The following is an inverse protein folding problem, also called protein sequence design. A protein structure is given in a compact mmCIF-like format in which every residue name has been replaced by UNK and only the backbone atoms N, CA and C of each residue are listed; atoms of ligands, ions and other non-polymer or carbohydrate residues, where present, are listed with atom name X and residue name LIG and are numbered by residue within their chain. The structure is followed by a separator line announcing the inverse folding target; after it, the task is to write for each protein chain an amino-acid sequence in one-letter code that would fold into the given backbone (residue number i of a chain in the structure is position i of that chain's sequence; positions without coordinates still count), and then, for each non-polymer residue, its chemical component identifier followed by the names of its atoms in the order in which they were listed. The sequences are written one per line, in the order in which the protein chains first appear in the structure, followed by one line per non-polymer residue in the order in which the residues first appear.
data_IF_908124984567
#
_entry.id   IF_908124984567
#
_cell.length_a   1.000
_cell.length_b   1.000
_cell.length_c   1.000
_cell.angle_alpha   90.00
_cell.angle_beta   90.00
_cell.angle_gamma   90.00
#
_symmetry.space_group_name_H-M   'P 1'
#
loop_
_entity.id
_entity.type
_entity.pdbx_description
1 polymer ?
#
# COMPACT_ATOMS: atom_id res chain seq x y z
N UNK A 1 26.75 23.48 0.91
CA UNK A 1 25.32 22.45 0.87
C UNK A 1 25.48 21.27 -0.22
N UNK A 2 26.04 21.52 -1.33
CA UNK A 2 26.30 20.33 -2.24
C UNK A 2 27.03 19.20 -1.64
N UNK A 3 27.89 19.22 -1.11
CA UNK A 3 28.72 18.13 -0.06
C UNK A 3 28.10 17.16 0.47
N UNK A 4 27.06 17.82 1.32
CA UNK A 4 26.04 16.75 2.02
C UNK A 4 25.23 16.05 1.14
N UNK A 5 24.55 16.34 -0.36
CA UNK A 5 24.12 15.45 -0.80
C UNK A 5 24.46 14.80 -1.60
N UNK A 6 25.82 14.38 -2.09
CA UNK A 6 26.50 13.41 -2.14
C UNK A 6 26.74 12.51 -1.38
N UNK A 7 27.54 13.03 -0.35
CA UNK A 7 27.20 11.84 0.69
C UNK A 7 26.46 10.88 1.00
N UNK A 8 25.03 11.56 1.05
CA UNK A 8 23.78 10.89 1.26
C UNK A 8 23.48 9.58 0.13
N UNK A 9 23.89 10.23 -1.39
CA UNK A 9 23.64 9.54 -2.37
C UNK A 9 24.26 8.41 -1.82
N UNK A 10 25.57 8.41 -2.23
CA UNK A 10 26.37 7.13 -1.78
C UNK A 10 25.93 6.30 -0.40
N UNK A 11 25.47 6.35 0.76
CA UNK A 11 24.99 6.05 1.34
C UNK A 11 23.94 5.33 1.53
N UNK A 12 22.89 5.80 0.48
CA UNK A 12 22.03 4.97 -0.53
C UNK A 12 22.17 4.39 -0.94
N UNK A 13 23.51 4.15 -1.88
CA UNK A 13 24.04 2.96 -2.82
C UNK A 13 24.59 2.28 -2.29
N UNK A 14 24.98 2.04 -1.11
CA UNK A 14 25.86 1.01 -0.32
C UNK A 14 24.52 -0.14 0.50
N UNK A 15 23.57 1.02 1.28
CA UNK A 15 22.44 0.49 1.83
C UNK A 15 21.69 -0.52 0.77
N UNK A 16 21.44 0.26 -1.03
CA UNK A 16 20.71 -0.50 -1.70
C UNK A 16 21.36 -1.86 -2.41
N UNK A 17 23.01 -1.59 -2.78
CA UNK A 17 23.78 -2.84 -3.23
C UNK A 17 24.14 -3.87 -1.62
N UNK A 18 23.48 -3.44 -0.29
CA UNK A 18 23.90 -4.60 1.32
C UNK A 18 22.55 -5.47 0.92
N UNK A 19 21.26 -4.83 0.83
CA UNK A 19 19.82 -4.89 0.50
C UNK A 19 19.74 -5.79 -0.42
N UNK A 20 20.30 -5.40 -2.00
CA UNK A 20 19.75 -6.25 -2.82
C UNK A 20 20.94 -7.17 -3.15
N UNK A 21 22.39 -7.72 -2.25
CA UNK A 21 22.95 -8.52 -2.22
C UNK A 21 22.33 -9.61 -1.94
N UNK A 22 21.76 -9.53 -1.02
CA UNK A 22 21.57 -10.73 -0.73
C UNK A 22 20.04 -11.45 -1.40
N UNK A 23 19.13 -10.91 -1.98
CA UNK A 23 17.71 -10.53 -2.12
C UNK A 23 18.48 -11.56 -3.48
N UNK A 24 19.15 -11.12 -4.23
CA UNK A 24 19.95 -11.89 -5.85
C UNK A 24 20.26 -13.40 -5.48
N UNK A 25 21.06 -13.07 -4.33
CA UNK A 25 21.73 -14.75 -3.71
C UNK A 25 20.75 -15.69 -3.76
N UNK A 26 19.57 -15.39 -3.08
CA UNK A 26 18.48 -16.08 -2.41
C UNK A 26 18.06 -16.44 -4.21
N UNK A 27 17.71 -15.91 -5.10
CA UNK A 27 16.77 -15.95 -6.24
C UNK A 27 17.26 -16.59 -7.03
N UNK A 28 19.04 -16.85 -7.33
CA UNK A 28 20.02 -17.49 -7.75
C UNK A 28 20.05 -19.00 -7.28
N UNK A 29 19.76 -19.43 -6.18
CA UNK A 29 20.00 -20.72 -5.39
C UNK A 29 18.51 -21.18 -5.83
N UNK A 30 17.85 -20.49 -5.98
CA UNK A 30 16.16 -21.33 -6.34
C UNK A 30 16.19 -21.48 -7.47
N UNK A 31 16.68 -21.07 -8.34
CA UNK A 31 16.65 -21.32 -9.80
C UNK A 31 17.26 -22.55 -10.66
N UNK A 32 18.69 -23.03 -9.86
CA UNK A 32 19.34 -23.89 -9.73
C UNK A 32 18.38 -25.38 -9.15
N UNK A 33 17.44 -25.20 -8.32
CA UNK A 33 16.51 -26.03 -7.63
C UNK A 33 15.37 -26.55 -7.71
N UNK A 34 14.29 -25.61 -9.20
CA UNK A 34 13.27 -25.59 -9.25
C UNK A 34 13.34 -25.84 -10.98
N UNK A 35 13.46 -27.34 -11.46
CA UNK A 35 13.16 -27.74 -13.27
C UNK A 35 11.78 -27.53 -13.35
N UNK A 36 11.51 -26.87 -14.28
CA UNK A 36 10.60 -26.83 -15.20
C UNK A 36 8.84 -27.16 -14.60
N UNK A 37 8.00 -26.31 -14.70
CA UNK A 37 6.56 -26.10 -14.61
C UNK A 37 5.78 -25.53 -13.46
N UNK A 38 5.60 -24.18 -13.68
CA UNK A 38 4.58 -23.64 -12.81
C UNK A 38 4.31 -22.54 -13.54
N UNK A 39 3.53 -22.36 -14.08
CA UNK A 39 2.53 -20.98 -14.42
C UNK A 39 1.60 -21.07 -13.39
N UNK A 40 2.30 -20.50 -12.25
CA UNK A 40 1.89 -20.04 -11.79
C UNK A 40 1.81 -18.33 -11.06
N UNK A 41 1.02 -17.63 -10.75
CA UNK A 41 0.93 -16.33 -10.50
C UNK A 41 2.00 -16.02 -9.97
N UNK A 42 3.07 -15.36 -10.22
CA UNK A 42 4.31 -14.68 -9.46
C UNK A 42 3.77 -13.59 -8.16
N UNK A 43 4.24 -14.06 -7.46
CA UNK A 43 3.98 -13.80 -5.88
C UNK A 43 3.79 -12.17 -5.74
N UNK A 44 2.73 -11.99 -5.09
CA UNK A 44 1.92 -10.34 -4.47
C UNK A 44 3.00 -9.11 -5.03
N UNK A 45 2.52 -8.26 -5.97
CA UNK A 45 3.27 -7.32 -6.20
C UNK A 45 2.89 -6.44 -4.78
N UNK A 46 3.99 -5.56 -5.06
CA UNK A 46 4.33 -4.57 -3.98
C UNK A 46 3.63 -3.07 -4.29
N UNK A 47 2.30 -2.76 -3.63
CA UNK A 47 1.80 -2.20 -3.97
C UNK A 47 2.20 -0.73 -3.20
N UNK A 48 2.66 0.39 -4.47
CA UNK A 48 3.01 1.32 -3.99
C UNK A 48 2.60 2.51 -4.06
N UNK A 49 1.15 3.06 -4.21
CA UNK A 49 0.33 3.66 -4.52
C UNK A 49 -0.38 4.45 -2.94
N UNK A 50 0.97 4.82 -1.85
CA UNK A 50 0.20 5.65 -1.05
C UNK A 50 -0.59 6.64 -1.28
N UNK A 51 -0.20 7.51 -2.02
CA UNK A 51 -0.87 9.19 -2.22
C UNK A 51 -2.58 8.74 -2.56
N UNK A 52 -2.55 7.62 -3.75
CA UNK A 52 -3.76 7.40 -3.77
C UNK A 52 -4.72 6.94 -2.82
N UNK A 53 -4.29 6.10 -1.96
CA UNK A 53 -5.17 5.74 -0.73
C UNK A 53 -5.28 6.48 -0.02
N UNK A 54 -4.16 7.77 0.56
CA UNK A 54 -4.64 8.75 1.08
C UNK A 54 -5.30 10.14 0.59
N UNK A 55 -5.34 10.31 -0.33
CA UNK A 55 -6.57 11.19 -1.26
C UNK A 55 -7.53 10.40 -1.23
N UNK A 56 -7.91 9.47 -1.45
CA UNK A 56 -9.50 8.35 -1.74
C UNK A 56 -9.86 8.38 -0.04
N UNK A 57 -9.09 8.38 1.07
CA UNK A 57 -9.54 8.05 2.45
C UNK A 57 -9.82 9.67 2.86
N UNK A 58 -9.36 10.72 2.50
CA UNK A 58 -9.63 12.06 2.45
C UNK A 58 -11.28 12.66 1.92
N UNK A 59 -11.25 12.18 0.85
CA UNK A 59 -12.72 11.93 0.33
C UNK A 59 -13.97 11.33 1.11
N UNK A 60 -13.29 10.30 1.48
CA UNK A 60 -14.37 9.05 2.18
C UNK A 60 -14.47 10.22 3.49
N UNK A 61 -13.62 10.28 3.78
CA UNK A 61 -13.89 11.00 5.86
C UNK A 61 -14.49 12.51 5.20
N UNK A 62 -14.44 13.02 4.55
CA UNK A 62 -16.03 14.41 4.28
C UNK A 62 -17.00 13.82 4.28
N UNK A 63 -17.51 12.90 3.80
CA UNK A 63 -18.58 12.31 3.06
C UNK A 63 -19.49 11.70 4.74
N UNK A 64 -18.64 10.86 5.11
CA UNK A 64 -19.06 9.78 6.52
C UNK A 64 -19.51 10.85 7.45
N UNK A 65 -20.37 10.48 8.40
CA UNK A 65 -21.19 11.62 9.59
C UNK A 65 -21.42 10.97 10.78
N UNK A 66 -21.72 11.59 11.35
CA UNK A 66 -22.03 11.64 12.89
C UNK A 66 -20.94 11.36 13.66
N UNK A 67 -21.26 10.40 14.61
CA UNK A 67 -19.62 10.00 15.33
C UNK A 67 -19.05 9.23 14.66
N UNK A 68 -19.02 8.61 13.41
CA UNK A 68 -18.32 7.94 12.69
C UNK A 68 -17.09 8.75 12.33
N UNK A 69 -17.48 10.26 11.74
CA UNK A 69 -16.71 11.32 11.49
C UNK A 69 -15.87 12.02 12.37
N UNK A 70 -16.89 11.95 13.94
CA UNK A 70 -16.35 12.22 14.99
C UNK A 70 -14.57 11.20 15.45
N UNK A 71 -14.90 10.40 15.05
CA UNK A 71 -13.70 9.64 15.46
C UNK A 71 -12.67 9.15 14.47
N UNK A 72 -12.92 9.81 13.20
CA UNK A 72 -12.01 9.75 12.00
C UNK A 72 -11.55 10.84 12.58
N UNK A 73 -11.87 12.16 12.80
CA UNK A 73 -11.05 13.56 13.03
C UNK A 73 -10.19 13.24 14.31
N UNK A 74 -11.05 12.67 15.33
CA UNK A 74 -9.96 12.59 17.04
C UNK A 74 -8.73 11.47 16.34
N UNK A 75 -9.16 10.52 15.47
CA UNK A 75 -7.56 9.91 15.75
C UNK A 75 -7.49 9.43 14.15
N UNK A 76 -6.91 10.95 13.20
CA UNK A 76 -6.99 10.70 12.06
C UNK A 76 -5.92 10.31 11.61
N UNK A 77 -5.06 9.70 12.43
CA UNK A 77 -3.39 9.40 12.07
C UNK A 77 -3.66 8.19 11.81
N UNK A 78 -4.04 7.25 12.74
CA UNK A 78 -4.86 5.45 12.79
C UNK A 78 -5.56 5.50 11.76
N UNK A 79 -6.48 6.32 11.57
CA UNK A 79 -7.51 6.35 9.93
C UNK A 79 -6.01 6.08 9.22
N UNK A 80 -5.40 7.31 8.76
CA UNK A 80 -4.45 7.62 7.53
C UNK A 80 -3.08 6.66 7.05
N UNK A 81 -3.01 5.53 7.99
CA UNK A 81 -2.09 4.31 8.54
C UNK A 81 -2.93 3.20 8.06
N UNK A 82 -4.51 3.42 7.87
CA UNK A 82 -5.31 2.74 7.66
C UNK A 82 -5.59 1.98 6.02
N UNK A 83 -5.57 2.95 5.32
CA UNK A 83 -4.98 3.50 4.20
C UNK A 83 -4.64 2.51 3.55
N UNK A 84 -3.41 2.16 4.37
CA UNK A 84 -2.37 1.44 3.48
C UNK A 84 -3.18 -0.40 3.52
N UNK A 85 -3.92 -0.43 4.49
CA UNK A 85 -4.59 -2.02 4.87
C UNK A 85 -3.28 -2.75 4.87
N UNK A 86 -3.25 -3.97 4.51
CA UNK A 86 -2.37 -5.06 4.76
C UNK A 86 -1.15 -5.14 3.97
N UNK A 87 -0.72 -4.03 3.05
CA UNK A 87 0.52 -3.40 2.59
C UNK A 87 1.40 -3.37 3.00
N UNK A 88 1.10 -2.70 4.40
CA UNK A 88 2.13 -2.51 5.17
C UNK A 88 3.21 -3.51 5.69
N UNK A 89 2.50 -4.62 5.46
CA UNK A 89 3.69 -6.39 5.49
C UNK A 89 4.28 -6.42 4.47
N UNK A 90 3.86 -6.43 3.38
CA UNK A 90 4.90 -6.25 2.17
C UNK A 90 6.25 -5.54 2.60
N UNK A 91 6.73 -4.64 3.15
CA UNK A 91 7.60 -4.07 3.25
C UNK A 91 8.33 -4.49 4.75
N UNK A 92 8.14 -5.41 5.68
CA UNK A 92 8.96 -5.64 6.39
C UNK A 92 10.30 -6.39 6.14
N UNK A 93 10.95 -6.00 6.11
CA UNK A 93 12.41 -6.30 5.61
C UNK A 93 12.45 -6.92 4.05
N UNK A 94 11.82 -5.51 3.62
CA UNK A 94 11.18 -6.26 2.07
C UNK A 94 12.39 -6.92 1.17
N UNK A 95 13.77 -6.45 1.82
CA UNK A 95 15.23 -7.24 1.13
C UNK A 95 15.12 -8.90 1.09
N UNK A 96 14.12 -9.38 1.52
CA UNK A 96 14.47 -10.60 2.20
C UNK A 96 12.92 -11.48 2.14
N UNK A 97 12.93 -12.75 1.03
CA UNK A 97 11.41 -13.11 1.16
C UNK A 97 11.44 -13.80 2.54
N UNK A 98 10.46 -13.56 3.34
CA UNK A 98 9.95 -14.08 4.70
C UNK A 98 8.11 -14.63 4.94
N UNK A 99 8.08 -14.74 6.05
CA UNK A 99 6.70 -15.08 6.66
C UNK A 99 5.72 -13.93 6.85
N UNK A 100 5.97 -12.50 7.10
CA UNK A 100 5.21 -11.47 7.53
C UNK A 100 5.22 -10.73 5.50
N UNK A 101 5.82 -10.80 5.06
CA UNK A 101 5.67 -10.87 3.34
C UNK A 101 4.45 -11.46 2.86
N UNK A 102 4.46 -13.21 3.29
CA UNK A 102 4.02 -13.91 2.61
C UNK A 102 2.13 -14.01 3.20
N UNK A 103 2.85 -13.14 4.13
CA UNK A 103 1.06 -12.92 4.94
C UNK A 103 0.27 -12.03 4.53
N UNK A 104 1.09 -10.51 4.13
CA UNK A 104 0.60 -9.78 3.32
C UNK A 104 -0.33 -9.97 1.97
N UNK A 105 0.91 -10.99 1.06
CA UNK A 105 0.12 -11.41 0.02
C UNK A 105 -0.76 -12.40 0.13
N UNK A 106 -1.00 -13.56 1.03
CA UNK A 106 -1.72 -14.38 1.56
C UNK A 106 -3.08 -13.13 1.84
N UNK A 107 -3.24 -12.16 2.65
CA UNK A 107 -4.10 -11.87 3.03
C UNK A 107 -4.83 -10.78 1.47
N UNK A 108 -4.67 -10.72 0.47
CA UNK A 108 -4.80 -10.07 -0.65
C UNK A 108 -5.62 -11.22 -1.37
N UNK A 109 -4.68 -12.09 -2.00
CA UNK A 109 -5.69 -13.15 -2.67
C UNK A 109 -6.54 -14.40 -1.42
N UNK A 110 -7.09 -13.69 -0.35
CA UNK A 110 -8.11 -14.55 0.29
C UNK A 110 -9.32 -13.56 0.42
N UNK A 111 -10.69 -14.35 0.74
CA UNK A 111 -11.91 -13.49 0.98
C UNK A 111 -11.14 -12.46 2.40
N UNK A 112 -11.72 -11.36 2.63
CA UNK A 112 -11.54 -10.37 3.75
C UNK A 112 -12.39 -10.54 5.13
N UNK A 113 -13.65 -11.34 4.68
CA UNK A 113 -14.75 -11.86 5.28
C UNK A 113 -14.12 -12.48 6.67
N UNK A 114 -13.27 -13.07 6.68
CA UNK A 114 -12.93 -13.49 8.18
C UNK A 114 -11.99 -12.33 9.13
N UNK A 115 -11.53 -11.09 8.26
CA UNK A 115 -10.55 -10.29 9.05
C UNK A 115 -12.08 -9.49 9.42
N UNK A 116 -12.97 -8.68 8.58
CA UNK A 116 -13.72 -8.05 9.10
C UNK A 116 -14.39 -8.84 10.36
N UNK A 117 -14.62 -9.65 10.20
CA UNK A 117 -15.20 -10.59 11.45
C UNK A 117 -14.41 -10.88 12.63
N UNK A 118 -13.16 -10.73 12.79
CA UNK A 118 -12.59 -11.02 13.83
C UNK A 118 -12.68 -9.15 14.14
N UNK A 119 -12.42 -8.15 13.13
CA UNK A 119 -12.31 -6.39 13.51
C UNK A 119 -13.71 -6.40 14.58
N UNK A 120 -14.76 -6.98 13.93
CA UNK A 120 -16.26 -6.52 15.17
C UNK A 120 -15.47 -7.14 16.52
N UNK A 121 -15.27 -8.22 16.65
CA UNK A 121 -14.75 -7.97 18.11
C UNK A 121 -13.75 -7.36 18.73
N UNK A 122 -12.96 -6.98 17.94
CA UNK A 122 -11.90 -6.10 18.11
C UNK A 122 -12.81 -4.46 18.84
N UNK A 123 -13.20 -4.20 17.98
CA UNK A 123 -14.34 -3.16 18.15
C UNK A 123 -15.10 -2.66 18.99
N UNK A 124 -15.60 -4.12 19.47
CA UNK A 124 -16.44 -4.26 20.07
C UNK A 124 -15.56 -3.98 21.60
N UNK A 125 -14.89 -4.49 21.62
CA UNK A 125 -13.99 -4.53 22.85
C UNK A 125 -13.41 -3.26 23.14
N UNK A 126 -13.14 -2.29 21.96
CA UNK A 126 -12.31 -1.21 22.28
C UNK A 126 -13.56 0.12 22.25
N UNK A 127 -14.34 0.11 21.90
CA UNK A 127 -15.01 0.69 21.39
C UNK A 127 -14.79 1.21 20.46
N UNK A 128 -16.35 2.28 20.00
CA UNK A 128 -16.99 2.81 18.04
C UNK A 128 -15.77 4.56 18.38
N UNK A 129 -15.10 5.23 19.28
CA UNK A 129 -14.69 6.17 19.57
C UNK A 129 -13.34 5.99 20.00
N UNK A 130 -12.74 4.78 18.97
CA UNK A 130 -11.85 4.42 19.40
C UNK A 130 -10.60 4.75 18.65
N UNK A 131 -9.12 4.65 18.64
CA UNK A 131 -8.39 4.43 17.48
C UNK A 131 -8.14 2.99 16.71
N UNK A 132 -8.24 2.57 17.02
CA UNK A 132 -8.50 0.87 16.88
C UNK A 132 -9.64 0.64 15.59
N UNK A 133 -10.58 1.45 15.93
CA UNK A 133 -12.10 1.71 14.99
C UNK A 133 -11.17 2.59 13.61
N UNK A 134 -11.09 3.88 14.03
CA UNK A 134 -10.52 5.14 13.02
C UNK A 134 -9.54 4.15 12.19
N UNK A 135 -8.20 3.21 12.47
CA UNK A 135 -7.48 2.44 11.98
C UNK A 135 -8.50 1.27 10.49
N UNK A 136 -9.48 1.07 11.57
CA UNK A 136 -10.33 0.07 10.48
C UNK A 136 -11.28 0.80 9.81
N UNK A 137 -11.79 2.54 9.97
CA UNK A 137 -12.62 2.56 8.59
C UNK A 137 -11.56 3.05 7.63
N UNK A 138 -10.48 3.35 7.91
CA UNK A 138 -9.08 3.26 7.14
C UNK A 138 -8.66 2.50 6.34
N UNK A 139 -8.61 1.05 6.93
CA UNK A 139 -8.60 -0.17 6.20
C UNK A 139 -9.82 -0.69 5.21
N UNK A 140 -10.99 -0.02 5.57
CA UNK A 140 -12.46 -0.41 4.84
C UNK A 140 -11.85 0.56 3.56
N UNK A 141 -11.83 1.87 3.73
CA UNK A 141 -11.15 2.41 2.51
C UNK A 141 -10.34 1.57 1.41
N UNK A 142 -9.35 1.16 2.08
CA UNK A 142 -8.32 0.52 1.34
C UNK A 142 -8.58 -0.78 0.32
N UNK A 143 -9.33 -1.29 1.70
CA UNK A 143 -9.94 -2.70 1.06
C UNK A 143 -11.37 -2.59 -0.47
N UNK A 144 -11.49 -1.32 -0.53
CA UNK A 144 -12.76 -0.82 -1.03
C UNK A 144 -11.98 -0.31 -2.54
N UNK A 145 -11.07 0.41 -2.50
CA UNK A 145 -10.61 0.80 -3.68
C UNK A 145 -9.72 -0.48 -4.25
N UNK A 146 -8.98 -0.74 -3.65
CA UNK A 146 -8.43 -1.91 -4.28
C UNK A 146 -9.29 -2.97 -4.86
N UNK A 147 -10.36 -3.58 -4.21
CA UNK A 147 -11.14 -4.60 -4.54
C UNK A 147 -12.28 -3.76 -6.04
N UNK A 148 -12.26 -2.65 -5.97
CA UNK A 148 -12.75 -1.96 -7.16
C UNK A 148 -11.55 -1.45 -8.15
N UNK A 149 -10.36 -1.29 -8.27
CA UNK A 149 -9.48 -1.06 -8.98
C UNK A 149 -9.02 -2.03 -9.46
N UNK A 150 -8.68 -2.87 -8.86
CA UNK A 150 -7.23 -4.24 -9.03
C UNK A 150 -7.95 -5.25 -10.31
N UNK A 151 -9.13 -5.29 -10.55
CA UNK A 151 -9.93 -5.94 -11.72
C UNK A 151 -9.79 -5.31 -13.28
N UNK A 152 -9.24 -4.17 -13.07
CA UNK A 152 -9.23 -3.23 -14.21
C UNK A 152 -7.49 -2.91 -14.44
N UNK A 153 -6.94 -3.00 -12.91
CA UNK A 153 -5.30 -2.88 -13.37
C UNK A 153 -5.63 -4.20 -14.34
N UNK A 154 -5.45 -5.61 -13.54
CA UNK A 154 -5.24 -6.61 -14.25
C UNK A 154 -5.45 -6.81 -15.56
N UNK A 155 -6.43 -6.37 -16.01
CA UNK A 155 -6.91 -6.18 -17.52
C UNK A 155 -6.19 -4.93 -18.67
N UNK A 156 -5.63 -3.91 -17.72
CA UNK A 156 -4.61 -2.95 -18.56
C UNK A 156 -3.98 -3.53 -18.55
N UNK A 157 -3.02 -4.30 -17.76
CA UNK A 157 -1.90 -4.85 -17.94
C UNK A 157 -1.60 -6.40 -19.39
N UNK A 158 -2.77 -6.78 -19.10
CA UNK A 158 -2.95 -7.80 -20.07
C UNK A 158 -3.34 -7.38 -21.64
N UNK A 159 -3.35 -5.58 -21.57
CA UNK A 159 -4.00 -4.98 -22.40
C UNK A 159 -2.43 -4.34 -23.14
N UNK A 160 -2.16 -3.64 -22.35
CA UNK A 160 -0.82 -2.84 -22.86
C UNK A 160 0.73 -3.50 -22.55
N UNK A 161 0.69 -4.61 -21.51
CA UNK A 161 2.22 -5.06 -21.47
C UNK A 161 2.40 -4.40 -20.02
N UNK A 162 1.96 -3.13 -19.43
CA UNK A 162 2.57 -2.39 -18.45
C UNK A 162 2.71 -3.19 -17.22
N UNK A 163 3.47 -3.27 -16.54
CA UNK A 163 3.66 -4.00 -15.12
C UNK A 163 2.65 -3.24 -14.34
N UNK A 164 2.23 -4.10 -13.10
CA UNK A 164 1.14 -3.47 -12.01
C UNK A 164 1.61 -1.89 -11.52
N UNK A 165 2.75 -2.78 -10.86
CA UNK A 165 3.43 -1.16 -9.80
C UNK A 165 3.81 0.51 -10.97
N UNK A 166 4.09 0.24 -12.07
CA UNK A 166 4.11 1.26 -13.27
C UNK A 166 2.71 2.29 -13.24
N UNK A 167 1.93 1.34 -13.51
CA UNK A 167 0.26 1.45 -14.16
C UNK A 167 -0.19 2.68 -12.67
N UNK A 168 -0.15 1.96 -11.42
CA UNK A 168 -0.20 2.79 -10.35
C UNK A 168 0.69 3.92 -9.76
N UNK A 169 1.76 3.62 -10.17
CA UNK A 169 2.80 4.88 -10.11
C UNK A 169 2.91 6.22 -11.15
N UNK A 170 1.76 6.05 -12.18
CA UNK A 170 1.24 6.40 -13.26
C UNK A 170 0.14 7.41 -13.27
N UNK A 171 -0.75 6.47 -11.92
CA UNK A 171 -2.03 7.25 -11.43
C UNK A 171 -1.87 7.65 -10.00
N UNK A 172 -0.67 7.57 -9.55
CA UNK A 172 -0.34 8.07 -8.32
C UNK A 172 0.05 9.55 -8.89
N UNK A 173 1.07 9.98 -9.57
CA UNK A 173 1.35 10.66 -10.62
C UNK A 173 0.15 11.91 -11.04
N UNK A 174 -0.68 11.23 -11.92
CA UNK A 174 -1.75 12.21 -12.38
C UNK A 174 -2.61 12.87 -10.94
N UNK A 175 -3.33 11.86 -9.85
CA UNK A 175 -3.50 12.44 -8.88
C UNK A 175 -2.59 13.48 -8.32
N UNK A 176 -1.71 13.52 -7.97
CA UNK A 176 -0.51 14.40 -7.21
C UNK A 176 -0.73 15.83 -8.21
N UNK A 177 -0.74 15.51 -9.51
CA UNK A 177 -0.67 16.54 -10.61
C UNK A 177 -2.08 17.49 -10.33
N UNK A 178 -3.10 16.65 -10.20
CA UNK A 178 -4.59 17.00 -10.17
C UNK A 178 -4.85 18.14 -8.84
N UNK A 179 -3.93 17.62 -7.68
CA UNK A 179 -3.89 18.56 -6.36
C UNK A 179 -2.55 19.42 -6.21
N UNK A 180 -2.46 19.97 -7.77
CA UNK A 180 -0.88 20.89 -7.73
C UNK A 180 0.45 20.71 -7.10
N UNK A 181 0.41 19.17 -7.14
CA UNK A 181 1.67 18.83 -6.39
C UNK A 181 2.55 18.37 -7.11
N UNK A 182 4.10 18.61 -6.89
CA UNK A 182 5.06 17.74 -7.49
C UNK A 182 4.98 16.23 -7.44
N UNK A 183 4.81 15.71 -7.91
CA UNK A 183 4.97 14.02 -7.86
C UNK A 183 6.36 13.55 -7.70
N UNK A 184 7.75 14.24 -8.15
CA UNK A 184 9.05 14.09 -8.04
C UNK A 184 9.32 14.24 -6.78
N UNK A 185 8.70 15.01 -6.26
CA UNK A 185 9.23 15.58 -4.52
C UNK A 185 8.16 15.22 -3.41
N UNK A 186 7.55 14.56 -3.92
CA UNK A 186 6.13 14.67 -2.44
C UNK A 186 6.42 13.74 -2.38
N UNK A 187 6.60 14.11 -0.34
CA UNK A 187 6.54 13.26 0.98
C UNK A 187 5.92 12.30 1.16
N UNK A 188 6.04 11.02 0.26
CA UNK A 188 4.61 10.10 0.50
C UNK A 188 5.48 9.40 1.72
N UNK A 189 6.32 9.07 2.41
CA UNK A 189 7.06 9.37 3.68
C UNK A 189 6.39 9.57 4.80
N UNK A 190 5.84 10.98 4.61
CA UNK A 190 5.58 11.84 5.64
C UNK A 190 3.80 11.03 5.96
N UNK A 191 3.27 10.09 5.09
CA UNK A 191 2.02 9.90 5.11
C UNK A 191 2.48 8.50 6.50
N UNK A 192 3.40 8.01 6.61
CA UNK A 192 3.60 6.60 7.09
C UNK A 192 4.05 7.13 8.46
N UNK A 193 3.13 7.39 9.65
CA UNK A 193 3.45 7.31 11.07
C UNK A 193 3.95 6.18 11.91
N UNK A 194 5.01 6.16 11.97
CA UNK A 194 5.69 5.07 13.59
C UNK A 194 5.80 4.87 14.57
N UNK A 195 4.67 6.05 15.37
CA UNK A 195 4.83 6.04 16.67
C UNK A 195 4.14 4.99 17.47
N UNK A 196 4.37 4.40 18.98
CA UNK A 196 3.61 3.24 19.51
C UNK A 196 2.21 3.34 19.86
N UNK A 197 1.23 4.67 19.23
CA UNK A 197 0.09 4.64 19.58
C UNK A 197 -0.37 4.28 17.95
N UNK A 198 -0.12 4.95 16.88
CA UNK A 198 -0.18 3.89 15.64
C UNK A 198 -0.14 2.00 16.09
N UNK A 199 1.09 1.88 16.26
CA UNK A 199 1.50 0.27 16.27
C UNK A 199 0.30 -0.08 17.33
N UNK A 200 -0.49 0.24 18.61
CA UNK A 200 -1.50 -0.37 19.08
C UNK A 200 -2.44 -0.45 18.66
N UNK A 201 -2.61 0.74 17.64
CA UNK A 201 -4.32 0.52 16.65
C UNK A 201 -3.62 -0.62 16.14
N UNK A 202 -3.06 -1.04 15.30
CA UNK A 202 -3.31 -1.89 14.06
C UNK A 202 -2.85 -3.09 14.78
N UNK A 203 -2.25 -3.67 15.63
CA UNK A 203 -1.74 -4.94 16.16
C UNK A 203 -3.01 -5.77 16.51
N UNK A 204 -4.28 -5.36 17.28
CA UNK A 204 -5.30 -6.11 17.55
C UNK A 204 -5.64 -6.39 16.58
N UNK A 205 -5.90 -6.26 14.95
CA UNK A 205 -6.33 -6.60 13.82
C UNK A 205 -5.66 -7.70 13.11
N UNK A 206 -4.32 -8.20 14.32
CA UNK A 206 -3.95 -9.36 12.99
C UNK A 206 -3.52 -10.75 14.42
N UNK A 207 -3.04 -11.90 13.81
CA UNK A 207 -2.92 -12.75 14.92
C UNK A 207 -1.88 -13.84 14.66
N UNK A 208 -1.71 -15.07 15.15
CA UNK A 208 -1.13 -16.00 14.81
C UNK A 208 0.45 -15.39 14.34
N UNK A 209 1.03 -14.93 14.75
CA UNK A 209 3.03 -14.57 14.94
C UNK A 209 2.65 -13.08 14.43
N UNK A 210 2.00 -12.45 14.04
CA UNK A 210 1.95 -11.04 14.52
C UNK A 210 2.16 -10.17 16.08
N UNK A 211 3.65 -9.36 15.84
CA UNK A 211 3.37 -8.88 17.12
C UNK A 211 3.65 -7.34 17.08
N UNK A 212 3.64 -6.47 18.27
CA UNK A 212 3.56 -4.66 18.34
C UNK A 212 4.86 -4.59 17.19
N UNK A 213 6.36 -5.56 17.60
CA UNK A 213 7.71 -5.10 16.86
C UNK A 213 7.27 -5.43 15.80
N UNK A 214 6.70 -6.47 14.68
CA UNK A 214 6.60 -6.89 13.54
C UNK A 214 5.80 -5.15 12.61
N UNK A 215 4.83 -5.14 13.34
CA UNK A 215 4.12 -4.10 13.23
C UNK A 215 4.82 -2.54 12.47
N UNK A 216 5.46 -2.14 14.13
CA UNK A 216 6.57 -0.89 14.30
C UNK A 216 7.37 -1.13 13.07
N UNK A 217 8.06 -2.47 13.09
CA UNK A 217 8.90 -2.31 12.16
C UNK A 217 8.65 -2.70 10.48
N UNK A 218 7.49 -2.81 10.07
CA UNK A 218 6.74 -2.65 8.63
C UNK A 218 6.37 -1.39 8.53
N UNK A 219 6.09 -0.70 9.29
CA UNK A 219 5.88 0.95 9.14
C UNK A 219 7.51 1.71 9.01
N UNK A 220 8.37 1.56 9.98
CA UNK A 220 9.66 1.93 9.72
C UNK A 220 10.10 1.57 8.47
N UNK A 221 10.13 0.27 7.76
CA UNK A 221 10.83 -0.01 6.37
C UNK A 221 10.11 0.15 5.51
N UNK A 222 8.59 0.31 5.85
CA UNK A 222 7.71 1.00 4.30
C UNK A 222 7.76 2.76 4.27
N UNK A 223 8.62 3.74 5.47
CA UNK A 223 8.88 4.72 5.40
C UNK A 223 10.14 4.83 5.04
N UNK A 224 11.14 4.00 4.98
CA UNK A 224 12.59 3.91 4.79
C UNK A 224 11.87 3.85 3.39
N UNK A 225 11.88 3.21 2.47
CA UNK A 225 11.24 2.71 1.60
C UNK A 225 11.30 3.96 0.41
N UNK A 226 9.80 4.58 0.65
CA UNK A 226 8.94 6.02 0.28
C UNK A 226 10.72 6.84 0.41
N UNK A 227 11.28 6.88 1.65
CA UNK A 227 12.20 7.56 1.67
C UNK A 227 13.44 7.48 0.85
N UNK A 228 13.62 6.38 0.21
CA UNK A 228 14.94 5.75 -0.48
C UNK A 228 14.46 6.28 -2.19
N UNK A 229 13.47 5.87 -2.42
CA UNK A 229 12.95 6.02 -3.97
C UNK A 229 11.88 7.40 -4.35
N UNK A 230 12.29 8.27 -2.65
CA UNK A 230 11.57 9.60 -3.56
C UNK A 230 13.30 10.42 -4.28
N UNK A 231 13.56 10.56 -4.86
CA UNK A 231 14.00 11.23 -6.08
C UNK A 231 14.19 12.30 -6.50
N UNK A 232 14.27 13.46 -5.47
CA UNK A 232 13.71 14.89 -6.19
C UNK A 232 14.62 15.15 -7.17
N UNK A 233 16.09 14.70 -7.22
CA UNK A 233 16.79 15.45 -8.56
C UNK A 233 17.06 14.20 -9.66
N UNK A 234 17.32 14.59 -10.46
CA UNK A 234 17.86 13.74 -11.79
C UNK A 234 18.27 12.60 -12.15
N UNK A 235 19.64 13.41 -11.22
CA UNK A 235 21.02 12.35 -11.05
C UNK A 235 20.55 11.39 -9.76
N UNK A 236 20.09 11.43 -9.04
CA UNK A 236 19.79 10.57 -7.76
C UNK A 236 19.06 9.38 -8.71
N UNK A 237 17.68 9.77 -9.34
CA UNK A 237 16.72 8.91 -9.96
C UNK A 237 17.41 8.51 -11.06
N UNK A 238 18.83 8.59 -12.01
CA UNK A 238 19.38 7.85 -12.62
C UNK A 238 20.33 6.52 -12.31
N UNK A 239 21.02 7.34 -10.77
CA UNK A 239 21.55 6.42 -10.15
C UNK A 239 20.83 5.33 -10.12
N UNK A 240 19.42 5.14 -9.28
CA UNK A 240 18.23 4.08 -8.96
C UNK A 240 17.75 3.54 -10.04
N UNK A 241 17.81 3.89 -11.23
CA UNK A 241 17.51 3.55 -12.26
C UNK A 241 18.51 2.65 -13.43
N UNK A 242 19.69 3.22 -13.44
CA UNK A 242 20.68 2.28 -13.60
C UNK A 242 20.92 0.91 -12.95
N UNK A 243 21.11 0.66 -11.21
CA UNK A 243 21.03 -0.01 -10.56
C UNK A 243 19.79 -1.24 -10.56
N UNK A 244 18.95 -1.13 -10.65
CA UNK A 244 17.45 -1.12 -11.19
C UNK A 244 17.86 -2.19 -12.54
N UNK A 245 18.26 -1.39 -13.46
CA UNK A 245 18.88 -1.91 -15.03
C UNK A 245 19.78 -3.11 -15.08
N UNK A 246 20.63 -3.00 -14.08
CA UNK A 246 21.90 -3.69 -13.74
C UNK A 246 21.58 -4.57 -13.00
N UNK A 247 20.71 -4.75 -12.34
CA UNK A 247 20.11 -5.84 -11.83
C UNK A 247 19.46 -6.91 -12.73
N UNK A 248 18.36 -6.51 -13.55
CA UNK A 248 17.85 -7.01 -14.67
C UNK A 248 15.98 -6.73 -13.88
N UNK A 249 15.66 -6.17 -12.77
CA UNK A 249 14.67 -5.34 -12.04
C UNK A 249 13.62 -4.24 -12.87
N UNK A 250 14.91 -3.62 -13.26
CA UNK A 250 14.20 -2.00 -13.88
C UNK A 250 12.32 -2.36 -14.25
N UNK A 251 12.09 -3.37 -15.31
CA UNK A 251 10.58 -3.76 -15.72
C UNK A 251 9.84 -3.77 -14.58
N UNK A 252 10.05 -4.28 -13.52
CA UNK A 252 9.30 -4.98 -12.69
C UNK A 252 9.09 -3.75 -11.43
N UNK A 253 10.16 -2.72 -11.57
CA UNK A 253 10.69 -2.20 -9.72
C UNK A 253 10.24 -0.77 -10.10
N UNK A 254 10.14 -0.37 -11.42
CA UNK A 254 10.76 0.81 -11.72
C UNK A 254 9.24 2.04 -11.11
N UNK A 255 8.19 1.55 -10.92
CA UNK A 255 6.78 2.14 -10.27
C UNK A 255 6.92 2.17 -8.80
N UNK A 256 8.33 1.29 -8.46
CA UNK A 256 8.59 1.56 -6.68
C UNK A 256 9.16 3.63 -6.42
N UNK A 257 9.06 4.06 -7.90
CA UNK A 257 9.83 5.81 -8.08
C UNK A 257 9.13 6.20 -8.55
N UNK A 258 8.61 7.68 -8.68
CA UNK A 258 7.52 8.04 -9.30
C UNK A 258 8.56 8.70 -10.76
N UNK A 259 8.38 8.00 -11.69
CA UNK A 259 9.70 8.36 -12.91
C UNK A 259 9.23 10.00 -13.13
N UNK A 260 10.23 10.50 -13.92
CA UNK A 260 10.08 12.01 -14.46
C UNK A 260 9.33 12.51 -15.65
N UNK A 261 9.21 10.98 -16.87
CA UNK A 261 8.94 10.43 -18.32
C UNK A 261 7.83 10.11 -17.37
N UNK A 262 6.75 10.32 -18.31
CA UNK A 262 5.27 9.46 -18.30
C UNK A 262 5.48 8.43 -19.53
N UNK A 263 4.92 7.11 -18.80
CA UNK A 263 4.06 6.41 -19.88
C UNK A 263 2.83 6.36 -20.58
N UNK A 264 3.10 7.14 -21.78
CA UNK A 264 1.80 7.07 -22.55
C UNK A 264 1.04 6.25 -22.63
N UNK A 265 1.14 4.65 -22.74
CA UNK A 265 0.66 3.53 -22.84
C UNK A 265 -0.64 3.54 -21.19
N UNK A 266 -0.14 4.40 -20.23
CA UNK A 266 -0.91 4.88 -18.66
C UNK A 266 -2.02 5.83 -19.53
N UNK A 267 -2.00 6.45 -20.36
CA UNK A 267 -3.08 7.35 -20.66
C UNK A 267 -4.58 6.87 -20.38
N UNK A 268 -5.02 6.31 -20.75
CA UNK A 268 -6.20 5.31 -21.23
C UNK A 268 -6.62 5.09 -19.65
N UNK A 269 -5.39 4.07 -19.06
CA UNK A 269 -5.42 3.21 -18.04
C UNK A 269 -5.81 4.04 -16.82
N UNK A 270 -5.33 5.41 -16.85
CA UNK A 270 -5.40 6.51 -15.64
C UNK A 270 -6.73 6.68 -16.18
N UNK A 271 -7.27 7.54 -16.84
CA UNK A 271 -8.61 7.97 -17.24
C UNK A 271 -9.74 6.58 -17.06
N UNK A 272 -9.36 5.64 -16.53
CA UNK A 272 -10.41 4.61 -16.12
C UNK A 272 -10.18 3.90 -14.59
N UNK A 273 -8.81 4.46 -14.43
CA UNK A 273 -8.79 4.19 -12.86
C UNK A 273 -9.40 5.70 -12.49
N UNK A 274 -9.50 6.57 -12.38
CA UNK A 274 -10.08 7.93 -11.87
C UNK A 274 -11.47 7.89 -11.84
N UNK A 275 -12.31 7.44 -12.92
CA UNK A 275 -13.62 6.87 -12.84
C UNK A 275 -13.93 6.12 -11.81
N UNK A 276 -12.94 4.93 -11.83
CA UNK A 276 -13.31 3.76 -10.63
C UNK A 276 -13.53 4.12 -9.36
N UNK A 277 -11.98 5.28 -9.16
CA UNK A 277 -11.89 6.13 -7.84
C UNK A 277 -12.66 6.77 -7.52
N UNK A 278 -13.35 7.60 -8.49
CA UNK A 278 -14.46 8.14 -7.62
C UNK A 278 -15.67 7.86 -7.45
N UNK A 279 -16.29 6.65 -7.91
CA UNK A 279 -16.99 5.79 -7.83
C UNK A 279 -16.80 4.68 -7.31
N UNK A 280 -15.86 4.54 -6.80
CA UNK A 280 -15.84 3.60 -5.16
C UNK A 280 -16.29 4.70 -4.01
N UNK A 281 -15.89 5.70 -3.99
CA UNK A 281 -15.64 6.77 -2.63
C UNK A 281 -17.37 6.38 -1.86
N UNK A 282 -18.62 6.68 -2.71
CA UNK A 282 -19.67 6.41 -1.71
C UNK A 282 -19.49 5.24 -1.46
N UNK A 283 -19.28 3.88 -1.93
CA UNK A 283 -19.29 2.41 -2.13
C UNK A 283 -18.12 2.47 -0.14
N UNK A 284 -17.41 2.96 -0.40
CA UNK A 284 -16.89 2.74 0.90
C UNK A 284 -17.58 3.95 2.16
N UNK A 285 -18.38 4.42 2.08
CA UNK A 285 -18.95 5.51 2.94
C UNK A 285 -19.93 4.38 3.56
N UNK A 286 -20.87 3.93 2.62
CA UNK A 286 -21.78 3.12 2.79
C UNK A 286 -21.27 1.63 2.92
N UNK A 287 -20.03 1.23 3.44
CA UNK A 287 -19.46 -0.28 3.73
C UNK A 287 -18.96 0.13 5.59
N UNK A 288 -18.38 1.72 5.54
CA UNK A 288 -18.25 2.19 6.84
C UNK A 288 -19.26 2.11 7.60
N UNK A 289 -20.24 2.45 7.35
CA UNK A 289 -21.93 2.78 7.70
C UNK A 289 -22.32 1.17 7.88
N UNK A 290 -22.19 0.17 7.07
CA UNK A 290 -22.82 -0.96 7.30
C UNK A 290 -21.89 -1.87 8.11
N UNK A 291 -20.83 -1.42 8.26
CA UNK A 291 -20.46 -2.17 8.84
C UNK A 291 -20.19 -1.97 10.21
N UNK A 292 -20.57 -0.79 10.83
CA UNK A 292 -21.08 0.19 12.08
C UNK A 292 -22.19 -1.15 12.59
N UNK A 293 -23.16 -0.60 11.45
CA UNK A 293 -24.55 -1.15 11.54
C UNK A 293 -24.51 -2.81 12.07
N UNK A 294 -23.89 -3.46 11.88
CA UNK A 294 -22.93 -4.74 11.87
C UNK A 294 -22.68 -4.41 13.60
N UNK A 295 -21.90 -3.85 13.87
CA UNK A 295 -21.17 -3.45 15.47
C UNK A 295 -22.32 -3.35 16.03
N UNK A 296 -23.41 -2.58 15.82
CA UNK A 296 -24.26 -1.98 17.16
C UNK A 296 -25.67 -2.72 17.16
N UNK A 297 -26.37 -3.41 15.92
CA UNK A 297 -27.36 -4.35 16.04
C UNK A 297 -27.16 -5.78 16.00
N UNK A 298 -25.87 -5.86 15.65
CA UNK A 298 -25.56 -7.39 15.44
C UNK A 298 -25.84 -7.90 14.12
N UNK A 299 -26.57 -7.19 13.24
CA UNK A 299 -26.47 -8.16 12.01
C UNK A 299 -25.38 -8.34 11.35
N UNK A 300 -25.49 -9.62 10.30
CA UNK A 300 -24.24 -10.46 9.55
C UNK A 300 -23.89 -9.06 8.78
N UNK A 301 -22.09 -9.08 8.77
CA UNK A 301 -21.40 -8.47 7.53
C UNK A 301 -22.28 -8.36 6.53
N UNK A 302 -22.10 -6.89 5.50
CA UNK A 302 -22.64 -7.66 3.93
C UNK A 302 -21.68 -8.04 3.42
N UNK A 303 -22.29 -8.58 2.17
CA UNK A 303 -21.32 -9.86 1.35
C UNK A 303 -20.27 -9.27 0.89
N UNK A 304 -20.38 -8.03 0.03
CA UNK A 304 -18.97 -7.19 -0.25
C UNK A 304 -17.91 -7.23 0.46
N UNK A 305 -17.81 -7.88 1.67
CA UNK A 305 -16.70 -8.33 3.03
C UNK A 305 -16.20 -9.26 2.31
N UNK A 306 -16.89 -10.26 1.53
CA UNK A 306 -16.35 -11.48 1.36
C UNK A 306 -15.50 -11.84 0.09
N UNK A 307 -15.38 -10.16 -0.13
CA UNK A 307 -14.57 -10.56 -2.03
C UNK A 307 -12.65 -10.28 -0.97
N UNK A 308 -12.02 -10.84 -2.03
CA UNK A 308 -10.88 -10.25 -2.09
C UNK A 308 -10.37 -8.99 -2.28
N UNK A 309 -9.22 -8.70 -2.52
CA UNK A 309 -8.70 -7.11 -2.63
C UNK A 309 -8.09 -6.99 -3.86
N UNK A 310 -8.10 -8.33 -4.20
CA UNK A 310 -8.07 -8.66 -6.23
C UNK A 310 -8.89 -8.96 -6.87
#
# INVERSE_FOLDING_TARGET
MALRNAGESVWHLLIFKSIWKESIRNEFIRKESIGKNLSGKTGGDIMPAIYAHDRFGAKVSELVNGQLKDTIHAHYTQFQIGLQGPDIFFFYRPWSKNKVNQYGTHLHGISAYPFFKHALLVVRKKGRGSKEYAYLMGFICHFILDSECHPYVEKMIGETGVQHLEIEEEFEKMLLRMDGKDPISYPNADLVPTDEETVEAIFPFYHKGMTPGIVEQSLKDLKLVKRLFRQPTAAGQAVINTAMKALGQYGKMKGLMNQRTDNPLCKETNEGLIQRFDDSVEIAVRMIESFDESLTSGKPLEERFDRTFE
#
